data_IF_070014980563
#
_entry.id   IF_070014980563
#
_cell.length_a   1.000
_cell.length_b   1.000
_cell.length_c   1.000
_cell.angle_alpha   90.00
_cell.angle_beta   90.00
_cell.angle_gamma   90.00
#
_symmetry.space_group_name_H-M   'P 1'
#
loop_
_entity.id
_entity.type
_entity.pdbx_description
1 polymer ?
#
# COMPACT_ATOMS: atom_id res chain seq x y z
N UNK A 1 10.00 -54.13 4.23
CA UNK A 1 8.95 -54.67 3.32
C UNK A 1 7.75 -53.67 4.12
N UNK A 2 7.08 -53.28 3.54
CA UNK A 2 6.22 -52.26 3.87
C UNK A 2 4.70 -52.08 3.28
N UNK A 3 3.87 -53.14 3.23
CA UNK A 3 3.02 -53.80 3.04
C UNK A 3 1.75 -52.99 2.47
N UNK A 4 1.20 -52.11 1.15
CA UNK A 4 0.62 -51.03 0.40
C UNK A 4 -0.85 -52.09 0.71
N UNK A 5 -1.50 -51.40 1.93
CA UNK A 5 -3.21 -51.42 1.95
C UNK A 5 -4.14 -50.36 1.22
N UNK A 6 -4.47 -50.99 -0.06
CA UNK A 6 -6.04 -50.34 -0.70
C UNK A 6 -7.20 -50.20 0.02
N UNK A 7 -7.36 -49.41 0.02
CA UNK A 7 -8.63 -48.73 0.40
C UNK A 7 -9.82 -49.19 -0.87
N UNK A 8 -10.94 -50.12 -1.06
CA UNK A 8 -12.03 -49.79 -1.76
C UNK A 8 -12.79 -48.68 -1.74
N UNK A 9 -13.47 -48.72 -3.26
CA UNK A 9 -14.13 -47.40 -3.61
C UNK A 9 -15.45 -47.94 -3.04
N UNK A 10 -16.05 -47.23 -2.28
CA UNK A 10 -17.68 -47.32 -1.80
C UNK A 10 -18.54 -46.56 -3.01
N UNK A 11 -19.12 -46.94 -4.18
CA UNK A 11 -20.28 -46.92 -5.03
C UNK A 11 -21.41 -46.46 -4.10
N UNK A 12 -21.95 -45.32 -4.30
CA UNK A 12 -23.03 -45.08 -4.10
C UNK A 12 -24.35 -44.69 -4.56
N UNK A 13 -24.76 -45.97 -5.10
CA UNK A 13 -26.23 -45.58 -6.09
C UNK A 13 -27.31 -44.70 -4.95
N UNK A 14 -27.60 -43.70 -5.64
CA UNK A 14 -29.13 -43.33 -5.02
C UNK A 14 -29.86 -43.35 -6.02
N UNK A 15 -30.47 -44.31 -6.24
CA UNK A 15 -32.23 -44.43 -6.66
C UNK A 15 -32.74 -43.06 -7.09
N UNK A 16 -33.29 -42.81 -8.30
CA UNK A 16 -34.26 -42.45 -8.70
C UNK A 16 -35.68 -42.78 -8.21
N UNK A 17 -36.28 -42.45 -8.24
CA UNK A 17 -38.34 -42.38 -7.54
C UNK A 17 -38.53 -41.31 -6.65
N UNK A 18 -38.95 -39.94 -7.61
CA UNK A 18 -40.49 -39.52 -7.36
C UNK A 18 -40.89 -38.51 -8.45
N UNK A 19 -41.55 -39.26 -9.39
CA UNK A 19 -42.51 -38.27 -10.63
C UNK A 19 -43.66 -38.37 -9.16
N UNK A 20 -44.00 -37.37 -8.99
CA UNK A 20 -45.48 -36.97 -8.48
C UNK A 20 -46.10 -35.62 -8.91
N UNK A 21 -47.03 -36.00 -9.92
CA UNK A 21 -47.88 -34.82 -10.85
C UNK A 21 -48.45 -33.55 -9.99
N UNK A 22 -47.93 -32.26 -10.33
CA UNK A 22 -48.87 -31.03 -9.86
C UNK A 22 -48.75 -30.59 -11.25
N UNK A 23 -49.87 -30.94 -11.84
CA UNK A 23 -50.32 -30.01 -13.12
C UNK A 23 -51.07 -28.70 -12.51
N UNK A 24 -50.49 -27.89 -12.09
CA UNK A 24 -51.00 -26.46 -12.07
C UNK A 24 -51.25 -25.94 -13.21
N UNK A 25 -52.26 -25.75 -13.94
CA UNK A 25 -52.61 -24.75 -15.35
C UNK A 25 -51.57 -23.60 -15.15
N UNK A 26 -50.67 -23.55 -15.70
CA UNK A 26 -50.36 -22.05 -15.98
C UNK A 26 -51.17 -21.80 -17.47
N UNK A 27 -51.29 -20.56 -17.23
CA UNK A 27 -52.04 -19.59 -18.28
C UNK A 27 -50.82 -19.07 -19.24
N UNK A 28 -51.44 -19.64 -20.48
CA UNK A 28 -50.78 -19.55 -21.94
C UNK A 28 -50.50 -18.03 -22.10
N UNK A 29 -49.26 -17.71 -21.35
CA UNK A 29 -49.12 -16.26 -21.23
C UNK A 29 -49.08 -15.78 -22.56
N UNK A 30 -49.50 -15.25 -23.72
CA UNK A 30 -48.77 -15.01 -25.34
C UNK A 30 -47.92 -14.77 -25.05
N UNK A 31 -46.91 -15.87 -25.95
CA UNK A 31 -45.65 -15.44 -26.57
C UNK A 31 -45.11 -14.04 -27.14
N UNK A 32 -45.66 -12.83 -26.32
CA UNK A 32 -45.48 -11.45 -26.82
C UNK A 32 -43.88 -11.69 -27.61
N UNK A 33 -44.19 -11.20 -29.18
CA UNK A 33 -42.68 -11.35 -29.41
C UNK A 33 -41.72 -10.12 -28.41
N UNK A 34 -40.54 -10.74 -27.83
CA UNK A 34 -39.98 -10.06 -27.07
C UNK A 34 -39.44 -9.02 -28.16
N UNK A 35 -39.46 -7.98 -28.16
CA UNK A 35 -38.91 -7.12 -29.11
C UNK A 35 -37.17 -7.47 -29.03
N UNK A 36 -36.65 -7.52 -30.50
CA UNK A 36 -35.58 -8.04 -30.69
C UNK A 36 -34.58 -6.86 -29.86
N UNK A 37 -34.01 -7.30 -28.63
CA UNK A 37 -33.02 -6.41 -27.47
C UNK A 37 -32.14 -6.14 -28.57
N UNK A 38 -31.54 -5.64 -30.07
CA UNK A 38 -30.48 -5.32 -30.82
C UNK A 38 -29.53 -4.87 -29.17
N UNK A 39 -29.33 -5.89 -29.18
CA UNK A 39 -27.60 -5.82 -27.97
C UNK A 39 -26.96 -4.65 -29.30
N UNK A 40 -27.28 -3.57 -29.16
CA UNK A 40 -26.73 -2.42 -29.78
C UNK A 40 -25.18 -2.46 -28.95
N UNK A 41 -23.92 -2.95 -29.82
CA UNK A 41 -22.98 -3.20 -29.44
C UNK A 41 -22.28 -1.98 -28.66
N UNK A 42 -22.04 -2.29 -27.55
CA UNK A 42 -21.89 -0.99 -26.19
C UNK A 42 -20.62 -0.22 -26.71
N UNK A 43 -20.26 0.96 -27.13
CA UNK A 43 -19.54 1.41 -27.63
C UNK A 43 -18.15 1.16 -26.66
N UNK A 44 -17.19 0.41 -27.43
CA UNK A 44 -15.78 0.37 -27.09
C UNK A 44 -15.13 1.06 -25.91
N UNK A 45 -15.35 0.90 -24.53
CA UNK A 45 -14.32 2.17 -23.57
C UNK A 45 -13.02 1.84 -24.29
N UNK A 46 -12.91 3.07 -24.41
CA UNK A 46 -11.57 3.58 -24.56
C UNK A 46 -10.30 2.97 -23.76
N UNK A 47 -9.13 2.51 -24.42
CA UNK A 47 -8.31 2.19 -23.18
C UNK A 47 -8.00 3.29 -22.63
N UNK A 48 -7.22 3.18 -21.30
CA UNK A 48 -6.68 3.90 -19.95
C UNK A 48 -5.92 4.66 -20.60
N UNK A 49 -5.13 5.70 -20.49
CA UNK A 49 -3.60 6.67 -20.39
C UNK A 49 -3.18 5.48 -19.09
N UNK A 50 -1.62 5.85 -19.35
CA UNK A 50 -0.60 5.10 -18.59
C UNK A 50 -1.09 5.86 -16.85
N UNK A 51 -1.20 7.00 -17.00
CA UNK A 51 -1.28 8.02 -15.81
C UNK A 51 -2.81 7.89 -15.43
N UNK A 52 -4.01 7.08 -16.20
CA UNK A 52 -4.98 7.15 -15.74
C UNK A 52 -5.31 6.36 -14.95
N UNK A 53 -4.67 4.90 -15.55
CA UNK A 53 -4.38 3.34 -15.03
C UNK A 53 -3.63 3.61 -13.42
N UNK A 54 -2.78 4.32 -13.53
CA UNK A 54 -1.75 4.60 -12.37
C UNK A 54 -2.95 4.97 -10.96
N UNK A 55 -3.31 6.11 -11.37
CA UNK A 55 -3.86 7.53 -10.69
C UNK A 55 -4.83 6.53 -10.40
N UNK A 56 -6.25 5.67 -10.97
CA UNK A 56 -7.23 4.90 -10.66
C UNK A 56 -6.58 3.74 -9.62
N UNK A 57 -5.61 3.17 -10.12
CA UNK A 57 -5.81 1.60 -9.36
C UNK A 57 -4.05 0.89 -9.06
N UNK A 58 -3.44 2.36 -8.30
CA UNK A 58 -2.70 2.06 -7.98
C UNK A 58 -2.01 1.46 -6.34
N UNK A 59 -2.43 1.67 -6.11
CA UNK A 59 -3.11 1.10 -4.35
C UNK A 59 -3.94 -0.23 -5.03
N UNK A 60 -3.92 -1.07 -5.96
CA UNK A 60 -4.31 -2.68 -6.64
C UNK A 60 -3.08 -3.23 -7.01
N UNK A 61 -2.00 -2.32 -6.90
CA UNK A 61 -0.77 -2.94 -7.43
C UNK A 61 -0.75 -2.68 -8.90
N UNK A 62 -1.30 -2.10 -9.40
CA UNK A 62 -0.60 -1.41 -11.55
C UNK A 62 0.37 0.11 -10.44
N UNK A 63 1.47 -0.71 -11.21
CA UNK A 63 2.78 -0.03 -10.93
C UNK A 63 3.71 -0.03 -12.69
N UNK A 64 4.27 1.06 -12.97
CA UNK A 64 4.95 0.81 -14.27
C UNK A 64 6.12 0.13 -14.12
N UNK A 65 6.47 -0.48 -14.50
CA UNK A 65 7.85 -1.08 -15.14
C UNK A 65 9.05 -0.06 -15.57
N UNK A 66 10.27 -0.55 -15.16
CA UNK A 66 11.64 0.31 -15.84
C UNK A 66 11.41 0.61 -17.37
N UNK A 67 10.62 -0.68 -18.46
CA UNK A 67 10.12 0.24 -19.62
C UNK A 67 9.21 0.95 -20.10
N UNK A 68 8.46 1.65 -18.86
CA UNK A 68 7.59 2.43 -18.91
C UNK A 68 6.19 2.20 -19.36
N UNK A 69 6.49 0.61 -19.44
CA UNK A 69 5.08 -0.18 -19.26
C UNK A 69 4.31 -0.31 -18.39
N UNK A 70 2.96 -0.34 -18.34
CA UNK A 70 1.88 -1.03 -16.72
C UNK A 70 2.08 -1.98 -16.64
N UNK A 71 2.10 -2.73 -15.60
CA UNK A 71 2.15 -4.05 -14.85
C UNK A 71 1.41 -4.07 -13.62
N UNK A 72 0.64 -5.61 -13.62
CA UNK A 72 -0.14 -5.30 -12.19
C UNK A 72 1.09 -6.46 -11.76
N UNK A 73 1.35 -5.85 -10.11
CA UNK A 73 1.97 -6.88 -9.11
C UNK A 73 1.96 -8.11 -9.47
N UNK A 74 0.70 -8.63 -9.08
CA UNK A 74 0.01 -9.84 -9.29
C UNK A 74 0.52 -11.41 -10.20
N UNK A 75 1.12 -10.51 -11.77
CA UNK A 75 1.39 -11.11 -12.49
C UNK A 75 2.05 -10.62 -13.76
N UNK A 76 3.71 -11.27 -13.94
CA UNK A 76 4.10 -10.47 -14.94
C UNK A 76 3.41 -10.79 -16.27
N UNK A 77 2.24 -11.71 -16.41
CA UNK A 77 1.79 -12.23 -17.45
C UNK A 77 0.59 -10.91 -18.13
N UNK A 78 0.25 -10.14 -17.13
CA UNK A 78 -0.96 -9.44 -17.34
C UNK A 78 -0.52 -7.82 -18.00
N UNK A 79 -1.26 -8.07 -19.46
CA UNK A 79 -0.70 -7.36 -20.26
C UNK A 79 -1.83 -5.58 -20.26
N UNK A 80 -1.96 -5.06 -19.37
CA UNK A 80 -2.89 -3.78 -18.84
C UNK A 80 -2.66 -2.92 -19.87
N UNK A 81 -2.00 -2.04 -20.95
CA UNK A 81 -1.90 -1.33 -21.81
C UNK A 81 -2.75 -1.36 -22.70
N UNK A 82 -3.53 -2.10 -22.35
CA UNK A 82 -4.75 -2.23 -23.45
C UNK A 82 -6.15 -2.14 -22.74
N UNK A 83 -6.28 -1.74 -21.34
CA UNK A 83 -7.11 -2.07 -20.88
C UNK A 83 -8.28 -1.30 -20.32
N UNK A 84 -9.39 -0.94 -20.61
CA UNK A 84 -10.19 -0.21 -20.46
C UNK A 84 -10.38 -0.07 -18.91
N UNK A 85 -11.27 0.90 -18.01
CA UNK A 85 -11.44 1.14 -16.54
C UNK A 85 -12.20 -0.67 -16.49
N UNK A 86 -13.17 -0.84 -17.56
CA UNK A 86 -14.06 -2.40 -16.86
C UNK A 86 -12.54 -3.46 -16.95
N UNK A 87 -12.13 -3.64 -17.74
CA UNK A 87 -10.92 -4.39 -17.59
C UNK A 87 -10.16 -4.71 -16.28
N UNK A 88 -9.82 -3.68 -15.93
CA UNK A 88 -9.17 -3.39 -14.53
C UNK A 88 -9.87 -3.83 -13.39
N UNK A 89 -11.30 -3.40 -13.36
CA UNK A 89 -12.10 -3.65 -12.33
C UNK A 89 -12.11 -5.23 -12.63
N UNK A 90 -12.43 -5.89 -13.54
CA UNK A 90 -12.57 -7.31 -13.99
C UNK A 90 -11.16 -7.81 -13.39
N UNK A 91 -10.12 -7.78 -13.62
CA UNK A 91 -9.00 -8.41 -13.60
C UNK A 91 -8.68 -8.33 -12.02
N UNK A 92 -9.12 -7.83 -11.13
CA UNK A 92 -8.79 -7.49 -9.81
C UNK A 92 -10.10 -8.23 -8.88
N UNK A 93 -11.04 -8.62 -9.64
CA UNK A 93 -11.60 -9.91 -8.93
C UNK A 93 -11.38 -10.96 -9.67
N UNK A 94 -10.33 -11.35 -10.03
CA UNK A 94 -9.71 -13.05 -10.06
C UNK A 94 -9.19 -13.49 -8.72
N UNK A 95 -9.35 -14.78 -8.64
CA UNK A 95 -8.54 -15.58 -7.53
C UNK A 95 -7.37 -15.20 -7.60
N UNK A 96 -6.57 -15.01 -8.62
CA UNK A 96 -5.24 -15.19 -8.55
C UNK A 96 -4.85 -14.10 -7.59
N UNK A 97 -5.05 -12.61 -8.14
CA UNK A 97 -5.02 -10.94 -7.83
C UNK A 97 -5.52 -11.22 -6.45
N UNK A 98 -6.92 -11.56 -6.19
CA UNK A 98 -7.43 -11.90 -4.67
C UNK A 98 -6.42 -11.99 -4.11
N UNK A 99 -6.01 -13.63 -4.01
CA UNK A 99 -4.56 -14.39 -3.19
C UNK A 99 -3.60 -13.12 -2.99
N UNK A 100 -2.90 -12.79 -4.37
CA UNK A 100 -2.05 -11.34 -4.27
C UNK A 100 -2.26 -10.40 -3.07
N UNK A 101 -3.55 -9.65 -3.21
CA UNK A 101 -4.00 -8.94 -2.41
C UNK A 101 -4.00 -9.03 -0.73
N UNK A 102 -4.10 -10.28 -0.74
CA UNK A 102 -4.43 -10.97 0.88
C UNK A 102 -2.87 -11.34 1.49
N UNK A 103 -2.23 -12.09 0.53
CA UNK A 103 -0.57 -12.47 1.04
C UNK A 103 0.33 -10.78 1.23
N UNK A 104 -0.41 -10.01 0.39
CA UNK A 104 0.61 -8.39 0.30
C UNK A 104 0.78 -8.16 1.87
N UNK A 105 1.62 -7.48 2.38
CA UNK A 105 2.16 -7.34 3.80
C UNK A 105 1.20 -6.18 3.79
N UNK A 106 1.01 -6.03 5.59
CA UNK A 106 0.71 -4.97 6.14
C UNK A 106 1.43 -3.35 6.29
N UNK A 107 1.76 -2.50 5.25
CA UNK A 107 2.65 -1.64 5.19
C UNK A 107 2.79 -1.66 3.68
N UNK A 108 2.95 -2.33 2.76
CA UNK A 108 3.17 -1.97 1.52
C UNK A 108 2.56 -0.75 0.80
N UNK A 109 1.25 -0.40 1.54
CA UNK A 109 0.48 0.47 0.94
C UNK A 109 1.51 1.76 0.85
N UNK A 110 2.48 2.60 2.08
CA UNK A 110 2.74 3.47 1.93
C UNK A 110 4.19 3.43 1.25
N UNK A 111 4.06 2.36 1.16
CA UNK A 111 6.19 2.27 0.15
C UNK A 111 5.60 2.61 -1.28
N UNK A 112 4.30 2.00 -1.76
CA UNK A 112 3.50 1.32 -3.12
C UNK A 112 3.13 3.49 -3.58
N UNK A 113 2.63 4.00 -2.33
CA UNK A 113 2.48 5.41 -2.67
C UNK A 113 3.52 6.63 -2.88
N UNK A 114 4.70 6.09 -2.39
CA UNK A 114 5.99 6.77 -2.44
C UNK A 114 6.30 6.55 -3.60
N UNK A 115 6.47 5.04 -3.77
CA UNK A 115 6.41 5.08 -5.50
C UNK A 115 5.64 5.48 -6.88
N UNK A 116 4.29 5.41 -5.90
CA UNK A 116 3.19 5.75 -7.06
C UNK A 116 3.36 7.42 -7.42
N UNK A 117 3.49 8.58 -5.95
CA UNK A 117 4.00 10.00 -6.47
C UNK A 117 4.81 9.98 -7.62
N UNK A 118 6.38 9.29 -7.23
CA UNK A 118 7.55 9.55 -8.36
C UNK A 118 6.80 9.22 -9.78
N UNK A 119 5.96 8.00 -9.62
CA UNK A 119 5.56 7.77 -10.85
C UNK A 119 4.99 8.69 -11.91
N UNK A 120 3.83 8.93 -10.84
CA UNK A 120 3.08 10.30 -11.52
C UNK A 120 4.39 11.55 -12.38
N UNK A 121 4.46 12.09 -11.49
CA UNK A 121 5.73 12.93 -11.76
C UNK A 121 6.72 12.38 -13.22
N UNK A 122 6.99 11.57 -13.02
CA UNK A 122 7.56 11.01 -14.48
C UNK A 122 6.78 10.94 -15.64
N UNK A 123 5.24 10.70 -15.32
CA UNK A 123 4.96 10.86 -16.84
C UNK A 123 4.53 12.10 -17.22
N UNK A 124 4.76 12.72 -18.14
CA UNK A 124 5.06 13.77 -19.05
C UNK A 124 3.23 13.81 -19.96
N UNK A 125 2.38 13.09 -19.36
CA UNK A 125 1.21 13.12 -20.18
C UNK A 125 0.42 14.21 -19.60
N UNK A 126 0.19 15.50 -20.48
CA UNK A 126 -0.50 16.62 -21.27
C UNK A 126 -1.90 16.84 -20.65
N UNK A 127 -2.70 15.30 -20.36
CA UNK A 127 -4.04 15.53 -20.56
C UNK A 127 -4.61 15.40 -19.48
N UNK A 128 -4.24 15.45 -17.87
CA UNK A 128 -5.12 15.39 -17.21
C UNK A 128 -5.25 16.63 -15.90
N UNK A 129 -6.61 17.07 -16.09
CA UNK A 129 -6.54 18.10 -14.87
C UNK A 129 -6.14 17.81 -13.39
N UNK A 130 -5.67 18.88 -12.68
CA UNK A 130 -5.23 18.68 -10.94
C UNK A 130 -6.49 17.87 -9.90
N UNK A 131 -7.50 18.53 -10.41
CA UNK A 131 -9.22 18.01 -9.69
C UNK A 131 -9.19 16.63 -9.83
N UNK A 132 -8.70 15.94 -11.19
CA UNK A 132 -8.93 14.47 -11.34
C UNK A 132 -7.83 13.81 -10.49
N UNK A 133 -6.74 14.46 -10.26
CA UNK A 133 -5.41 13.76 -9.31
C UNK A 133 -6.10 13.63 -8.29
N UNK A 134 -6.67 14.84 -7.87
CA UNK A 134 -6.80 15.17 -6.19
C UNK A 134 -7.77 14.02 -5.84
N UNK A 135 -9.14 13.95 -6.69
CA UNK A 135 -10.13 13.26 -6.57
C UNK A 135 -9.47 11.41 -6.67
N UNK A 136 -9.21 11.10 -7.38
CA UNK A 136 -8.13 9.84 -7.16
C UNK A 136 -7.61 9.47 -6.27
N UNK A 137 -6.65 10.37 -5.68
CA UNK A 137 -5.83 10.21 -4.23
C UNK A 137 -6.78 10.13 -2.96
N UNK A 138 -8.07 11.12 -3.21
CA UNK A 138 -9.33 10.85 -1.74
C UNK A 138 -9.46 9.99 -2.06
N UNK A 139 -9.95 8.93 -3.49
CA UNK A 139 -10.84 7.58 -3.21
C UNK A 139 -9.83 6.59 -3.13
N UNK A 140 -8.44 6.65 -3.27
CA UNK A 140 -7.72 5.87 -2.61
C UNK A 140 -7.20 5.71 -1.03
N UNK A 141 -7.57 6.99 -0.29
CA UNK A 141 -7.78 7.06 0.73
C UNK A 141 -8.90 6.90 1.18
N UNK A 142 -10.51 6.66 1.04
CA UNK A 142 -11.50 6.23 0.46
C UNK A 142 -11.23 4.93 1.37
N UNK A 143 -10.48 4.16 0.18
CA UNK A 143 -10.76 2.70 0.31
C UNK A 143 -10.25 2.27 1.29
N UNK A 144 -9.34 3.25 2.62
CA UNK A 144 -9.07 2.91 4.21
C UNK A 144 -10.34 2.35 4.98
N UNK A 145 -10.96 3.10 4.66
CA UNK A 145 -12.25 2.61 5.57
C UNK A 145 -13.55 1.63 5.15
N UNK A 146 -13.14 1.60 3.64
CA UNK A 146 -14.13 0.52 3.60
C UNK A 146 -13.69 -0.98 3.36
N UNK A 147 -12.72 -1.54 3.69
CA UNK A 147 -12.78 -2.61 3.57
C UNK A 147 -12.03 -3.25 5.24
N UNK A 148 -12.55 -3.12 6.14
CA UNK A 148 -12.99 -3.97 7.52
C UNK A 148 -14.30 -4.10 7.86
N UNK A 149 -15.30 -4.06 7.00
CA UNK A 149 -16.46 -4.55 6.73
C UNK A 149 -16.78 -5.75 5.73
N UNK A 150 -16.34 -6.73 5.59
CA UNK A 150 -16.99 -7.77 5.05
C UNK A 150 -16.46 -8.82 5.17
N UNK A 151 -17.15 -9.43 6.59
CA UNK A 151 -17.43 -10.89 6.78
C UNK A 151 -18.46 -11.09 7.44
N UNK A 152 -19.39 -11.65 6.37
CA UNK A 152 -20.70 -12.07 6.59
C UNK A 152 -21.01 -13.02 7.81
N UNK A 153 -21.60 -12.36 8.25
CA UNK A 153 -22.33 -13.90 9.59
C UNK A 153 -21.97 -13.82 10.39
N UNK A 154 -22.25 -12.99 11.91
CA UNK A 154 -22.02 -12.86 12.80
C UNK A 154 -23.53 -12.20 13.77
N UNK A 155 -24.34 -12.52 14.16
CA UNK A 155 -25.55 -12.22 15.01
C UNK A 155 -25.20 -10.64 15.22
N UNK A 156 -26.18 -9.61 15.05
CA UNK A 156 -26.50 -8.21 15.82
C UNK A 156 -26.88 -8.68 17.49
N UNK A 157 -25.51 -8.68 18.03
CA UNK A 157 -25.74 -8.90 19.33
C UNK A 157 -25.25 -6.52 20.08
N UNK A 158 -26.87 -6.92 20.25
CA UNK A 158 -26.90 -5.01 20.83
C UNK A 158 -25.26 -4.81 21.40
N UNK A 159 -25.31 -3.21 21.40
CA UNK A 159 -24.04 -2.20 21.61
C UNK A 159 -23.40 -2.24 22.85
N UNK A 160 -24.10 -2.87 24.27
CA UNK A 160 -23.85 -2.37 25.49
C UNK A 160 -22.92 -3.21 26.45
N UNK A 161 -22.41 -4.22 25.97
CA UNK A 161 -21.18 -4.41 26.61
C UNK A 161 -20.22 -5.65 26.14
N UNK A 162 -19.47 -4.60 25.62
CA UNK A 162 -18.15 -5.28 24.65
C UNK A 162 -16.59 -5.50 26.34
N UNK A 163 -17.04 -6.71 26.35
CA UNK A 163 -15.77 -7.05 27.77
C UNK A 163 -14.55 -6.53 28.01
N UNK A 164 -14.59 -5.58 29.18
CA UNK A 164 -13.53 -4.55 29.66
C UNK A 164 -12.40 -4.95 28.72
N UNK A 165 -11.95 -6.69 28.78
CA UNK A 165 -10.85 -6.77 28.37
C UNK A 165 -10.25 -6.39 26.83
N UNK A 166 -11.38 -6.57 26.02
CA UNK A 166 -11.35 -6.06 24.86
C UNK A 166 -11.20 -4.45 24.20
N UNK A 167 -11.42 -3.57 25.58
CA UNK A 167 -11.25 -2.17 25.21
C UNK A 167 -9.65 -2.45 25.68
N UNK A 168 -9.39 -3.01 26.80
CA UNK A 168 -8.22 -2.63 27.47
C UNK A 168 -6.78 -3.20 26.44
N UNK A 169 -7.21 -4.32 25.47
CA UNK A 169 -5.95 -5.09 24.89
C UNK A 169 -5.95 -3.77 23.61
N UNK A 170 -7.04 -2.82 22.91
CA UNK A 170 -7.49 -1.78 22.20
C UNK A 170 -6.37 -0.75 22.55
N UNK A 171 -6.70 -0.25 23.58
CA UNK A 171 -5.69 0.43 24.08
C UNK A 171 -4.54 0.47 24.07
N UNK A 172 -3.96 -0.91 24.96
CA UNK A 172 -2.29 -1.13 24.34
C UNK A 172 -2.12 -0.93 22.92
N UNK A 173 -2.72 -1.06 22.60
CA UNK A 173 -2.10 -1.34 20.42
C UNK A 173 -2.41 -0.11 19.86
N UNK A 174 -3.12 0.60 20.49
CA UNK A 174 -2.90 2.13 20.29
C UNK A 174 -1.91 3.16 20.83
N UNK A 175 -1.78 3.00 22.11
CA UNK A 175 -0.40 3.32 22.94
C UNK A 175 0.74 2.86 21.98
N UNK A 176 0.86 1.71 22.02
CA UNK A 176 2.30 0.79 20.89
C UNK A 176 2.36 1.64 19.64
N UNK A 177 0.70 1.81 19.09
CA UNK A 177 0.81 1.97 17.75
C UNK A 177 1.65 4.21 18.15
N UNK A 178 1.20 4.37 18.98
CA UNK A 178 1.56 5.86 19.22
C UNK A 178 3.06 6.06 19.60
N UNK A 179 3.73 5.31 20.12
CA UNK A 179 5.57 5.03 20.69
C UNK A 179 6.13 5.14 19.58
N UNK A 180 5.01 3.96 18.39
CA UNK A 180 6.57 3.77 17.57
C UNK A 180 5.98 4.88 16.66
N UNK A 181 4.96 5.61 16.44
CA UNK A 181 4.87 6.29 15.74
C UNK A 181 6.17 8.22 16.02
N UNK A 182 5.99 8.24 17.76
CA UNK A 182 6.82 9.22 18.16
C UNK A 182 8.16 8.58 17.64
N UNK A 183 8.80 7.46 18.17
CA UNK A 183 9.84 6.79 17.37
C UNK A 183 10.41 7.31 16.03
N UNK A 184 9.61 7.42 15.23
CA UNK A 184 9.87 7.85 13.60
C UNK A 184 9.74 9.01 13.53
N UNK A 185 8.93 9.99 13.88
CA UNK A 185 9.37 11.18 14.28
C UNK A 185 10.34 11.82 14.87
N UNK A 186 11.00 11.10 15.92
CA UNK A 186 12.41 11.90 16.33
C UNK A 186 13.33 11.35 15.31
N UNK A 187 13.62 9.97 14.89
CA UNK A 187 14.61 9.34 13.99
C UNK A 187 14.48 10.16 12.74
N UNK A 188 13.15 10.48 12.19
CA UNK A 188 12.95 11.93 11.03
C UNK A 188 13.63 13.03 11.19
N UNK A 189 13.42 13.62 12.42
CA UNK A 189 13.94 14.59 13.09
C UNK A 189 15.60 14.95 13.38
N UNK A 190 16.15 13.70 13.58
CA UNK A 190 17.42 13.38 14.11
C UNK A 190 17.92 13.56 12.38
N UNK A 191 17.54 13.04 11.88
CA UNK A 191 17.75 12.55 10.19
C UNK A 191 18.30 13.85 9.74
N UNK A 192 17.31 14.64 9.42
CA UNK A 192 16.90 16.40 9.03
C UNK A 192 18.27 16.81 9.53
N UNK A 193 18.36 16.83 11.04
CA UNK A 193 19.25 17.79 11.75
C UNK A 193 20.75 17.20 11.55
N UNK A 194 20.70 15.86 11.64
CA UNK A 194 22.19 15.18 10.70
C UNK A 194 22.50 16.24 9.31
N UNK A 195 21.36 15.94 8.35
CA UNK A 195 21.56 16.01 6.94
C UNK A 195 22.30 17.79 7.47
N UNK A 196 21.35 18.57 7.38
CA UNK A 196 21.55 20.24 7.89
C UNK A 196 23.17 20.66 8.46
N UNK A 197 23.69 19.77 9.92
CA UNK A 197 24.74 19.78 10.09
C UNK A 197 26.03 19.38 9.24
N UNK A 198 25.46 18.21 8.55
CA UNK A 198 26.73 17.75 7.48
C UNK A 198 26.26 18.96 6.36
N UNK A 199 25.77 20.18 5.59
CA UNK A 199 25.80 20.99 5.00
C UNK A 199 26.25 21.81 5.27
N UNK A 200 25.72 22.54 6.49
CA UNK A 200 26.72 23.54 7.14
C UNK A 200 28.28 23.48 7.17
N UNK A 201 28.54 22.31 7.84
CA UNK A 201 30.14 21.48 7.56
C UNK A 201 30.83 21.36 6.42
N UNK A 202 30.00 21.82 5.58
CA UNK A 202 30.57 21.63 4.06
C UNK A 202 30.45 23.15 3.64
N UNK A 203 29.94 23.90 3.88
CA UNK A 203 29.83 25.29 3.68
C UNK A 203 30.94 26.08 4.42
N UNK A 204 31.23 26.02 5.53
CA UNK A 204 31.64 26.11 6.83
C UNK A 204 33.57 25.95 6.06
N UNK A 205 33.65 24.83 5.84
CA UNK A 205 34.46 24.31 5.34
C UNK A 205 35.19 24.69 4.00
N UNK A 206 34.19 25.56 2.91
CA UNK A 206 34.58 25.84 1.73
C UNK A 206 34.97 27.65 2.31
N UNK A 207 34.55 28.10 3.02
CA UNK A 207 34.55 29.41 3.50
C UNK A 207 36.00 29.42 4.00
N UNK A 208 36.43 28.65 5.05
CA UNK A 208 37.38 29.03 5.77
C UNK A 208 38.95 28.08 4.65
N UNK A 209 38.60 27.70 3.11
CA UNK A 209 39.16 27.53 2.29
C UNK A 209 39.77 29.59 1.93
N UNK A 210 38.69 29.76 1.47
CA UNK A 210 38.42 31.45 0.82
C UNK A 210 38.64 32.54 2.42
N UNK A 211 38.88 32.27 3.22
CA UNK A 211 39.05 33.37 4.10
C UNK A 211 40.78 33.56 4.59
N UNK A 212 41.15 34.57 4.09
CA UNK A 212 42.76 34.92 4.26
C UNK A 212 43.25 35.87 5.32
N UNK A 213 42.00 36.09 6.22
CA UNK A 213 42.35 36.96 7.80
C UNK A 213 42.35 35.11 8.63
N UNK A 214 43.19 35.99 9.27
CA UNK A 214 43.60 35.02 10.63
C UNK A 214 42.31 34.79 11.90
N UNK A 215 41.80 36.09 12.15
CA UNK A 215 40.68 36.21 13.25
C UNK A 215 40.12 35.64 12.92
N UNK A 216 39.03 35.84 11.46
CA UNK A 216 38.08 34.95 11.53
C UNK A 216 38.16 33.75 11.05
N UNK A 217 39.52 33.04 10.39
CA UNK A 217 39.82 31.28 10.21
C UNK A 217 39.87 31.07 11.34
N UNK A 218 40.44 31.58 12.91
CA UNK A 218 40.29 30.80 14.14
C UNK A 218 38.79 30.54 14.66
N UNK A 219 38.23 31.81 13.72
CA UNK A 219 36.27 32.01 14.31
C UNK A 219 35.86 30.16 13.67
N UNK A 220 35.90 30.50 12.37
CA UNK A 220 35.67 29.63 11.60
C UNK A 220 35.86 28.21 11.95
N UNK A 221 37.29 27.50 11.87
CA UNK A 221 37.82 26.73 13.08
C UNK A 221 36.97 26.74 14.29
N UNK A 222 36.48 27.12 15.10
CA UNK A 222 35.87 26.93 16.42
C UNK A 222 34.50 26.46 15.84
N UNK A 223 33.88 26.87 14.91
CA UNK A 223 32.69 27.05 14.43
C UNK A 223 32.46 25.26 13.91
N UNK A 224 33.45 25.12 12.94
CA UNK A 224 33.82 23.35 12.30
C UNK A 224 33.55 23.03 13.11
N UNK A 225 34.64 22.96 14.66
CA UNK A 225 34.51 22.00 15.98
C UNK A 225 33.07 21.84 16.39
N UNK A 226 32.27 22.58 16.80
CA UNK A 226 31.30 22.56 17.36
C UNK A 226 29.65 22.08 16.50
N UNK A 227 29.80 22.09 14.77
CA UNK A 227 28.98 21.60 13.96
C UNK A 227 29.90 20.46 14.17
N UNK A 228 31.07 19.48 13.85
CA UNK A 228 31.59 18.26 13.80
C UNK A 228 30.74 17.49 15.62
N UNK A 229 30.27 18.20 16.60
CA UNK A 229 29.92 17.51 17.49
C UNK A 229 28.56 17.40 17.43
N UNK A 230 27.87 18.42 16.84
CA UNK A 230 26.48 18.31 16.57
C UNK A 230 25.92 17.58 15.63
N UNK A 231 26.69 17.25 14.41
CA UNK A 231 26.72 16.51 13.48
C UNK A 231 27.08 15.00 14.56
N UNK A 232 27.86 14.68 15.01
CA UNK A 232 28.31 13.46 15.47
C UNK A 232 27.14 13.06 16.78
N UNK A 233 26.31 14.25 17.15
CA UNK A 233 24.74 13.99 18.48
C UNK A 233 24.17 13.19 17.47
N UNK A 234 23.56 13.86 16.26
CA UNK A 234 23.05 13.22 15.70
C UNK A 234 23.04 11.74 15.28
N UNK A 235 24.25 11.68 14.86
CA UNK A 235 24.59 10.36 14.20
C UNK A 235 24.27 9.27 15.20
N UNK A 236 25.13 10.21 16.25
CA UNK A 236 24.80 8.38 17.72
C UNK A 236 23.29 8.54 17.76
N UNK A 237 22.41 9.19 17.77
CA UNK A 237 21.36 9.18 18.30
C UNK A 237 20.83 8.13 17.20
N UNK A 238 20.68 8.37 15.51
CA UNK A 238 20.46 7.54 14.78
C UNK A 238 21.18 6.05 14.91
N UNK A 239 21.92 5.64 15.64
CA UNK A 239 22.75 4.59 15.51
C UNK A 239 23.99 4.17 14.37
N UNK A 240 24.38 5.40 14.06
CA UNK A 240 25.10 5.36 12.85
C UNK A 240 26.71 5.43 13.46
N UNK A 241 27.31 4.40 13.89
CA UNK A 241 28.71 4.57 14.68
C UNK A 241 29.56 4.95 13.12
N UNK A 242 29.66 6.15 13.22
CA UNK A 242 31.52 6.66 12.46
C UNK A 242 32.42 5.72 13.46
N UNK A 243 32.95 4.48 12.88
CA UNK A 243 34.40 4.29 13.30
C UNK A 243 35.28 4.48 14.42
N UNK A 244 34.83 5.19 15.56
CA UNK A 244 35.40 5.16 16.76
C UNK A 244 34.85 4.53 17.83
N UNK A 245 35.76 3.85 18.74
CA UNK A 245 35.61 3.27 19.84
C UNK A 245 34.20 3.11 20.47
N UNK A 246 33.62 1.45 20.24
CA UNK A 246 32.22 1.80 21.60
C UNK A 246 32.42 2.28 22.83
N UNK A 247 31.76 3.79 23.20
CA UNK A 247 31.54 4.44 24.73
C UNK A 247 31.00 3.19 25.13
N UNK A 248 31.54 2.83 26.06
CA UNK A 248 30.12 1.55 26.88
C UNK A 248 29.49 2.44 27.80
N UNK A 249 28.06 1.86 27.10
CA UNK A 249 26.88 1.66 28.60
C UNK A 249 26.28 3.11 28.95
N UNK A 250 25.31 3.68 28.30
CA UNK A 250 24.51 4.26 29.00
C UNK A 250 23.21 3.26 29.00
N UNK A 251 23.57 2.40 29.90
CA UNK A 251 22.31 1.46 31.10
C UNK A 251 21.72 2.81 31.36
N UNK A 252 20.41 3.13 30.88
CA UNK A 252 19.11 3.76 31.49
C UNK A 252 18.16 2.86 31.74
N UNK A 253 18.70 2.46 32.67
CA UNK A 253 17.26 2.09 33.93
C UNK A 253 16.72 2.77 34.12
N UNK A 254 15.20 3.47 33.75
CA UNK A 254 14.02 3.04 34.84
C UNK A 254 12.73 2.96 33.66
#
# INVERSE_FOLDING_TARGET
MYTNQHQPAMNTMHTAEHLADLATGMPQAEYGHHPDHQHGKRPRAKPLTHKQALIKFWSRGIVLDADGSIKCSCSPCCKPQSWDSYAYTRHFQYKKHQKWEAEREAGWEDLAYANFLKQVEAVDDEGLDEETIAAAMASGAAAKKKKKTSNSNKRSLTSDTLPAALMAEKRLRMNANSEMREKREIEEHNMRQWKEARQELKRAREELRETVDGIEMQELEADIRNLMERKARFARALGMVEGGEPHPHQQLGV
#
